data_IF_248323548974
#
_entry.id   IF_248323548974
#
_cell.length_a   1.000
_cell.length_b   1.000
_cell.length_c   1.000
_cell.angle_alpha   90.00
_cell.angle_beta   90.00
_cell.angle_gamma   90.00
#
_symmetry.space_group_name_H-M   'P 1'
#
loop_
_entity.id
_entity.type
_entity.pdbx_description
1 polymer ?
#
# COMPACT_ATOMS: atom_id res chain seq x y z
N UNK A 1 27.91 28.37 -51.63
CA UNK A 1 26.28 28.48 -51.12
C UNK A 1 27.19 28.84 -49.61
N UNK A 2 26.38 29.96 -49.47
CA UNK A 2 26.78 30.70 -47.74
C UNK A 2 26.23 29.84 -47.22
N UNK A 3 27.02 29.29 -45.72
CA UNK A 3 27.00 28.94 -44.58
C UNK A 3 25.92 29.72 -43.96
N UNK A 4 25.29 29.49 -43.49
CA UNK A 4 24.07 30.24 -42.43
C UNK A 4 24.53 29.84 -41.08
N UNK A 5 25.16 30.25 -40.38
CA UNK A 5 25.24 30.15 -38.90
C UNK A 5 24.32 30.96 -37.79
N UNK A 6 23.37 30.50 -37.59
CA UNK A 6 22.69 30.46 -36.79
C UNK A 6 23.11 30.66 -35.10
N UNK A 7 23.27 31.52 -34.49
CA UNK A 7 23.86 31.65 -33.07
C UNK A 7 22.65 31.77 -32.36
N UNK A 8 22.25 30.93 -31.46
CA UNK A 8 21.02 30.51 -30.64
C UNK A 8 21.84 31.45 -29.48
N UNK A 9 21.36 32.49 -28.84
CA UNK A 9 22.02 32.71 -27.49
C UNK A 9 21.09 32.09 -26.91
N UNK A 10 21.34 30.92 -26.02
CA UNK A 10 21.18 30.66 -24.74
C UNK A 10 21.52 30.97 -23.48
N UNK A 11 20.91 32.13 -23.10
CA UNK A 11 21.03 32.79 -21.75
C UNK A 11 21.60 31.83 -20.49
N UNK A 12 22.65 31.78 -20.55
CA UNK A 12 22.73 30.74 -19.17
C UNK A 12 22.88 31.80 -17.62
N UNK A 13 21.82 31.58 -17.59
CA UNK A 13 21.30 32.01 -16.06
C UNK A 13 22.09 30.86 -14.83
N UNK A 14 23.01 31.22 -14.69
CA UNK A 14 24.03 31.09 -13.31
C UNK A 14 22.83 29.97 -12.44
N UNK A 15 22.16 28.91 -12.48
CA UNK A 15 21.79 28.45 -11.18
C UNK A 15 22.32 27.68 -10.38
N UNK A 16 23.42 28.55 -9.45
CA UNK A 16 23.38 28.04 -8.37
C UNK A 16 23.19 26.92 -7.68
N UNK A 17 24.41 26.35 -7.40
CA UNK A 17 24.54 24.87 -6.88
C UNK A 17 23.94 24.88 -5.44
N UNK A 18 22.55 24.55 -5.68
CA UNK A 18 22.15 24.27 -4.07
C UNK A 18 22.73 23.01 -3.89
N UNK A 19 23.43 23.08 -3.07
CA UNK A 19 23.67 21.68 -2.39
C UNK A 19 22.30 21.21 -1.54
N UNK A 20 21.51 19.85 -2.05
CA UNK A 20 20.51 19.54 -0.88
C UNK A 20 21.15 19.05 0.14
N UNK A 21 21.45 20.17 1.14
CA UNK A 21 21.53 19.78 2.62
C UNK A 21 20.17 18.38 3.00
N UNK A 22 20.63 17.70 3.04
CA UNK A 22 18.77 16.64 3.43
C UNK A 22 19.27 16.48 4.78
N UNK A 23 18.22 17.39 5.34
CA UNK A 23 17.62 17.76 6.23
C UNK A 23 16.19 16.63 6.54
N UNK A 24 15.90 15.56 7.18
CA UNK A 24 15.33 15.00 7.70
C UNK A 24 14.30 15.63 8.49
N UNK A 25 13.21 16.18 7.91
CA UNK A 25 12.09 16.97 8.60
C UNK A 25 11.14 16.35 8.80
N UNK A 26 11.31 15.80 10.07
CA UNK A 26 9.90 15.12 10.96
C UNK A 26 8.96 16.54 11.25
N UNK A 27 8.11 16.90 10.26
CA UNK A 27 7.35 18.49 10.18
C UNK A 27 6.05 17.83 11.22
N UNK A 28 5.91 17.64 12.26
CA UNK A 28 4.22 18.05 12.65
C UNK A 28 3.63 19.40 12.62
N UNK A 29 2.32 19.58 11.91
CA UNK A 29 2.04 20.78 11.26
C UNK A 29 1.41 21.12 12.51
N UNK A 30 1.87 22.68 12.83
CA UNK A 30 0.98 23.73 13.99
C UNK A 30 -0.07 24.78 12.96
N UNK A 31 -0.90 24.71 12.99
CA UNK A 31 -2.12 25.55 13.01
C UNK A 31 -1.37 27.06 13.52
N UNK A 32 -0.67 27.98 13.12
CA UNK A 32 -0.29 29.31 13.44
C UNK A 32 -1.61 30.01 14.32
N UNK A 33 -2.20 30.48 15.59
CA UNK A 33 -2.44 31.79 16.21
C UNK A 33 -2.20 32.70 16.38
N UNK A 34 -2.47 33.69 15.30
CA UNK A 34 -1.24 34.86 15.03
C UNK A 34 -1.08 35.63 16.75
N UNK A 35 -1.40 35.30 17.81
CA UNK A 35 -0.89 36.11 18.59
C UNK A 35 -0.42 35.37 19.93
N UNK A 36 1.09 34.73 19.98
CA UNK A 36 2.04 34.94 21.09
C UNK A 36 3.40 33.92 20.63
N UNK A 37 4.59 35.33 21.03
CA UNK A 37 5.94 34.26 20.53
C UNK A 37 6.16 33.66 21.76
N UNK A 38 5.90 32.45 22.40
CA UNK A 38 6.37 31.64 22.79
C UNK A 38 6.23 29.82 22.48
N UNK A 39 6.88 29.42 21.74
CA UNK A 39 6.67 27.97 20.83
C UNK A 39 7.59 27.38 22.29
N UNK A 40 7.38 26.91 23.09
CA UNK A 40 8.44 25.57 24.29
C UNK A 40 8.04 24.40 23.31
N UNK A 41 9.28 23.88 22.50
CA UNK A 41 9.47 22.93 22.18
C UNK A 41 9.56 21.76 23.05
N UNK A 42 8.57 21.25 22.99
CA UNK A 42 8.45 19.87 23.69
C UNK A 42 8.56 18.79 22.72
N UNK A 43 9.63 18.35 22.42
CA UNK A 43 10.56 17.27 22.12
C UNK A 43 9.81 16.58 22.30
N UNK A 44 8.17 15.64 21.79
CA UNK A 44 7.37 14.66 21.96
C UNK A 44 8.11 14.13 21.06
N UNK A 45 9.01 12.98 21.62
CA UNK A 45 9.56 11.61 21.24
C UNK A 45 8.11 10.80 21.31
N UNK A 46 7.58 10.97 20.19
CA UNK A 46 6.48 9.80 19.70
C UNK A 46 7.04 8.57 19.43
N UNK A 47 6.49 7.93 20.34
CA UNK A 47 6.77 6.03 19.77
C UNK A 47 6.32 5.58 18.56
N UNK A 48 7.35 5.86 17.83
CA UNK A 48 6.87 5.27 16.37
C UNK A 48 6.12 4.41 16.36
N UNK A 49 4.77 4.22 16.47
CA UNK A 49 4.21 2.75 15.76
C UNK A 49 4.40 2.45 14.62
N UNK A 50 5.14 0.91 14.20
CA UNK A 50 5.94 0.91 13.02
C UNK A 50 4.48 -0.53 12.53
N UNK A 51 3.38 -0.26 12.50
CA UNK A 51 2.72 -1.50 11.66
C UNK A 51 3.61 -1.42 10.27
N UNK A 52 3.84 -2.86 10.31
CA UNK A 52 4.73 -3.40 8.70
C UNK A 52 3.64 -4.42 8.53
N UNK A 53 3.49 -4.21 6.73
CA UNK A 53 2.55 -5.49 6.05
C UNK A 53 3.13 -6.66 6.34
N UNK A 54 2.38 -7.56 7.18
CA UNK A 54 2.62 -9.25 7.42
C UNK A 54 2.06 -10.27 6.26
N UNK A 55 1.04 -9.85 5.75
CA UNK A 55 0.24 -10.12 4.88
C UNK A 55 -1.26 -9.98 4.53
N UNK A 56 -1.50 -10.52 3.10
CA UNK A 56 -3.10 -10.67 2.91
C UNK A 56 -3.98 -11.91 3.14
N UNK A 57 -5.09 -11.40 3.16
CA UNK A 57 -6.06 -12.78 3.19
C UNK A 57 -7.19 -12.36 2.07
N UNK A 58 -7.49 -13.37 0.87
CA UNK A 58 -8.65 -13.65 0.32
C UNK A 58 -9.12 -15.06 -0.38
N UNK A 59 -10.36 -14.72 -0.87
CA UNK A 59 -11.10 -16.10 -1.39
C UNK A 59 -10.86 -16.28 -2.35
N UNK A 60 -10.62 -17.92 -2.94
CA UNK A 60 -11.06 -18.61 -4.04
C UNK A 60 -11.53 -19.84 -4.15
N UNK A 61 -11.99 -19.81 -5.36
CA UNK A 61 -13.11 -20.99 -5.77
C UNK A 61 -12.03 -22.72 -5.40
N UNK A 62 -11.04 -22.67 -6.12
CA UNK A 62 -9.89 -24.01 -5.72
C UNK A 62 -8.83 -23.72 -5.11
N UNK A 63 -8.70 -23.51 -3.94
CA UNK A 63 -7.64 -23.99 -2.99
C UNK A 63 -5.94 -24.62 -3.86
N UNK A 64 -6.60 -25.64 -4.17
CA UNK A 64 -5.64 -26.66 -4.89
C UNK A 64 -4.84 -26.29 -6.14
N UNK A 65 -6.31 -25.56 -6.83
CA UNK A 65 -5.55 -24.87 -8.39
C UNK A 65 -4.91 -23.67 -8.39
N UNK A 66 -5.22 -22.66 -7.02
CA UNK A 66 -4.98 -21.78 -6.96
C UNK A 66 -3.45 -22.09 -6.21
N UNK A 67 -3.32 -22.83 -5.27
CA UNK A 67 -1.54 -23.26 -5.38
C UNK A 67 -1.23 -23.50 -5.88
N UNK A 68 -1.30 -24.54 -6.62
CA UNK A 68 -0.65 -24.85 -7.96
C UNK A 68 -0.29 -23.59 -8.68
N UNK A 69 -1.13 -23.01 -8.95
CA UNK A 69 -1.02 -21.60 -9.92
C UNK A 69 0.08 -20.67 -9.21
N UNK A 70 0.07 -20.30 -7.65
CA UNK A 70 0.78 -19.52 -6.95
C UNK A 70 2.33 -20.37 -7.04
N UNK A 71 2.62 -21.71 -6.54
CA UNK A 71 3.75 -22.67 -6.67
C UNK A 71 4.39 -23.17 -8.41
N UNK A 72 3.67 -22.88 -8.79
CA UNK A 72 4.36 -23.38 -10.36
C UNK A 72 4.75 -22.51 -11.22
N UNK A 73 3.68 -21.43 -11.30
CA UNK A 73 3.71 -20.37 -11.75
C UNK A 73 4.66 -18.73 -11.25
N UNK A 74 4.35 -18.81 -10.29
CA UNK A 74 4.85 -17.47 -9.48
C UNK A 74 6.31 -17.83 -8.59
N UNK A 75 6.49 -19.45 -8.54
CA UNK A 75 7.40 -19.53 -7.41
C UNK A 75 7.23 -19.44 -6.10
N UNK A 76 5.88 -19.19 -5.38
CA UNK A 76 5.47 -19.10 -4.31
C UNK A 76 6.26 -20.36 -2.98
N UNK A 77 6.47 -20.72 -1.75
CA UNK A 77 6.58 -21.62 -1.24
C UNK A 77 5.44 -21.71 -0.27
N UNK A 78 4.30 -23.24 -0.08
CA UNK A 78 3.29 -22.92 0.91
C UNK A 78 4.30 -23.28 2.15
N UNK A 79 3.93 -22.11 3.10
CA UNK A 79 4.17 -22.15 4.15
C UNK A 79 3.55 -23.18 5.04
N UNK A 80 2.28 -22.80 4.76
CA UNK A 80 0.97 -23.98 5.76
C UNK A 80 0.13 -24.03 5.20
N UNK A 81 -0.62 -24.98 5.09
CA UNK A 81 -1.82 -25.40 4.53
C UNK A 81 -2.23 -25.91 5.51
N UNK A 82 -3.81 -25.76 5.21
CA UNK A 82 -4.48 -26.06 6.27
C UNK A 82 -6.19 -26.54 4.76
N UNK A 83 -7.24 -27.25 5.91
CA UNK A 83 -8.18 -27.85 5.24
C UNK A 83 -8.78 -27.30 4.28
N UNK A 84 -9.16 -25.72 4.31
CA UNK A 84 -9.56 -24.80 3.91
C UNK A 84 -9.28 -23.17 3.59
N UNK A 85 -7.45 -23.57 4.13
CA UNK A 85 -7.28 -22.40 3.31
C UNK A 85 -5.31 -22.83 3.53
N UNK A 86 -4.62 -21.88 2.87
CA UNK A 86 -3.30 -21.73 2.80
C UNK A 86 -2.40 -20.42 2.64
N UNK A 87 -1.52 -20.42 3.55
CA UNK A 87 -0.55 -19.48 3.48
C UNK A 87 0.65 -19.39 2.51
N UNK A 88 1.20 -18.75 1.97
CA UNK A 88 1.83 -19.19 0.85
C UNK A 88 3.02 -17.98 1.35
N UNK A 89 4.03 -17.92 0.55
CA UNK A 89 5.30 -17.02 1.25
C UNK A 89 6.31 -16.85 -0.27
N UNK A 90 6.90 -15.81 -0.59
CA UNK A 90 7.67 -15.43 -1.74
C UNK A 90 8.65 -15.27 -0.63
N UNK A 91 10.00 -16.09 -0.93
CA UNK A 91 11.53 -15.18 -0.23
C UNK A 91 10.89 -15.60 1.01
N UNK A 92 12.02 -15.09 2.17
CA UNK A 92 12.27 -15.84 3.66
C UNK A 92 11.94 -14.34 4.40
N UNK A 93 11.42 -13.01 3.91
CA UNK A 93 11.62 -11.84 5.08
C UNK A 93 10.26 -11.04 3.83
N UNK A 94 9.32 -11.74 3.46
CA UNK A 94 8.32 -10.95 3.04
C UNK A 94 7.29 -11.51 3.21
N UNK A 95 5.69 -10.50 2.98
CA UNK A 95 4.36 -10.67 3.19
C UNK A 95 4.08 -11.90 2.76
N UNK A 96 3.02 -12.76 3.51
CA UNK A 96 2.93 -13.65 3.08
C UNK A 96 1.22 -13.28 2.47
N UNK A 97 0.73 -14.08 1.36
CA UNK A 97 -0.43 -14.57 0.71
C UNK A 97 -1.61 -16.06 1.64
N UNK A 98 -2.29 -15.09 2.20
CA UNK A 98 -3.52 -16.62 2.28
C UNK A 98 -4.96 -16.67 1.61
N UNK A 99 -4.86 -17.95 1.00
CA UNK A 99 -5.68 -18.21 0.09
C UNK A 99 -6.55 -18.80 0.95
N UNK A 100 -7.83 -18.35 1.33
CA UNK A 100 -9.10 -19.02 1.92
C UNK A 100 -10.10 -19.58 0.83
N UNK A 101 -10.19 -20.89 0.72
CA UNK A 101 -10.97 -21.90 0.49
C UNK A 101 -12.68 -20.99 0.77
N UNK A 102 -13.22 -20.80 -0.41
CA UNK A 102 -14.73 -20.57 -0.41
C UNK A 102 -15.56 -21.60 0.09
N UNK A 103 -16.72 -21.12 0.85
CA UNK A 103 -17.57 -21.99 1.06
C UNK A 103 -18.82 -21.60 0.69
N UNK A 104 -19.91 -21.95 0.94
CA UNK A 104 -21.31 -21.48 0.16
C UNK A 104 -21.94 -20.22 -0.29
N UNK A 105 -21.97 -19.84 -1.20
CA UNK A 105 -22.22 -18.52 -1.81
C UNK A 105 -21.66 -18.19 -3.00
N UNK A 106 -21.96 -16.53 -3.58
CA UNK A 106 -20.93 -16.45 -4.61
C UNK A 106 -19.93 -15.05 -4.33
N UNK A 107 -19.00 -14.66 -4.90
CA UNK A 107 -17.98 -13.78 -4.55
C UNK A 107 -17.98 -12.98 -5.76
N UNK A 108 -17.47 -11.75 -5.59
CA UNK A 108 -17.41 -10.67 -6.72
C UNK A 108 -15.70 -10.36 -6.41
N UNK A 109 -14.41 -10.29 -7.76
CA UNK A 109 -13.66 -9.97 -7.14
C UNK A 109 -13.52 -8.43 -7.61
N UNK A 110 -13.19 -7.55 -6.92
CA UNK A 110 -12.80 -5.96 -7.23
C UNK A 110 -12.45 -6.04 -8.16
N UNK A 111 -12.43 -5.23 -8.81
CA UNK A 111 -11.95 -4.44 -10.20
C UNK A 111 -10.17 -4.20 -10.37
N UNK A 112 -9.64 -4.51 -11.12
CA UNK A 112 -8.23 -4.76 -11.62
C UNK A 112 -7.78 -4.01 -12.31
N UNK A 113 -7.10 -2.81 -12.30
CA UNK A 113 -6.54 -2.14 -13.40
C UNK A 113 -5.21 -2.37 -13.73
N UNK A 114 -5.45 -2.84 -14.58
CA UNK A 114 -4.18 -2.93 -16.07
C UNK A 114 -3.12 -1.82 -15.93
N UNK A 115 -1.75 -1.61 -15.82
CA UNK A 115 -0.84 -0.56 -16.48
C UNK A 115 0.03 -1.26 -17.45
N UNK A 116 0.32 -0.82 -18.66
CA UNK A 116 1.28 -1.46 -19.41
C UNK A 116 2.99 -0.57 -19.05
N UNK A 117 3.85 -0.81 -18.63
CA UNK A 117 4.85 -0.45 -19.16
C UNK A 117 5.95 -1.78 -19.58
N UNK A 118 7.36 -1.12 -19.71
CA UNK A 118 7.81 -1.57 -20.43
C UNK A 118 8.59 -2.64 -19.77
N UNK A 119 8.62 -2.63 -18.19
CA UNK A 119 9.43 -3.57 -17.12
C UNK A 119 8.79 -4.15 -16.32
N UNK A 120 7.23 -4.06 -16.73
CA UNK A 120 6.08 -5.34 -15.81
C UNK A 120 5.11 -5.71 -16.88
N UNK A 121 5.07 -6.87 -16.34
CA UNK A 121 3.43 -7.21 -17.05
C UNK A 121 2.21 -7.62 -15.86
N UNK A 122 1.17 -8.02 -16.43
CA UNK A 122 -0.15 -8.19 -15.24
C UNK A 122 -0.62 -9.67 -16.06
N UNK A 123 -0.32 -10.44 -14.96
CA UNK A 123 -0.97 -11.69 -15.18
C UNK A 123 -2.21 -11.63 -14.43
N UNK A 124 -3.63 -12.60 -14.65
CA UNK A 124 -4.70 -12.70 -13.64
C UNK A 124 -3.94 -14.38 -12.94
N UNK A 125 -4.56 -14.54 -11.72
CA UNK A 125 -5.00 -15.66 -10.92
C UNK A 125 -5.97 -16.81 -11.33
N UNK A 126 -5.85 -18.00 -11.01
CA UNK A 126 -7.25 -18.64 -11.52
C UNK A 126 -8.75 -18.08 -11.60
N UNK A 127 -8.70 -17.19 -10.58
CA UNK A 127 -9.99 -16.38 -9.89
C UNK A 127 -10.33 -15.08 -10.62
N UNK A 128 -8.82 -14.40 -10.97
CA UNK A 128 -9.20 -13.24 -11.44
C UNK A 128 -8.59 -12.11 -10.69
N UNK A 129 -7.89 -12.41 -9.95
CA UNK A 129 -7.12 -11.76 -9.12
C UNK A 129 -5.57 -10.64 -9.95
N UNK A 130 -5.93 -9.60 -10.27
CA UNK A 130 -4.85 -8.82 -10.73
C UNK A 130 -3.20 -8.92 -9.87
N UNK A 131 -2.54 -9.82 -10.74
CA UNK A 131 -1.27 -9.42 -10.13
C UNK A 131 -0.25 -8.78 -11.07
N UNK A 132 0.67 -8.26 -10.88
CA UNK A 132 1.80 -7.06 -11.28
C UNK A 132 2.90 -7.99 -10.70
N UNK A 133 3.57 -8.63 -12.44
CA UNK A 133 4.87 -9.05 -12.35
C UNK A 133 6.17 -7.82 -12.43
N UNK A 134 6.87 -7.57 -12.01
CA UNK A 134 7.83 -6.28 -11.88
C UNK A 134 9.07 -7.07 -12.16
N UNK A 135 10.03 -6.55 -13.16
CA UNK A 135 11.61 -7.03 -13.17
C UNK A 135 12.25 -6.12 -12.46
N UNK A 136 12.51 -6.43 -11.24
CA UNK A 136 13.47 -5.74 -10.06
C UNK A 136 14.79 -6.81 -10.25
N UNK A 137 15.84 -6.14 -10.06
CA UNK A 137 17.34 -6.55 -9.42
C UNK A 137 17.55 -7.11 -8.32
N UNK A 138 16.02 -7.29 -7.37
CA UNK A 138 16.72 -6.66 -5.75
C UNK A 138 15.92 -8.33 -5.09
N UNK A 139 15.91 -9.32 -4.09
CA UNK A 139 15.60 -10.34 -3.56
C UNK A 139 13.83 -10.73 -4.10
N UNK A 140 13.52 -12.22 -4.44
CA UNK A 140 12.50 -12.67 -4.65
C UNK A 140 11.63 -12.51 -3.29
N UNK A 141 10.61 -11.33 -3.72
CA UNK A 141 9.63 -11.67 -2.03
C UNK A 141 8.49 -10.71 -2.79
N UNK A 142 7.32 -10.70 -2.23
CA UNK A 142 5.70 -9.81 -2.40
C UNK A 142 6.47 -8.77 -2.55
N UNK A 143 6.63 -7.82 -3.25
CA UNK A 143 6.97 -6.48 -3.32
C UNK A 143 5.73 -5.60 -3.07
N UNK A 144 4.49 -5.67 -2.77
CA UNK A 144 3.52 -4.48 -3.06
C UNK A 144 2.48 -5.25 -3.24
N UNK A 145 1.22 -4.66 -2.50
CA UNK A 145 0.28 -5.04 -2.43
C UNK A 145 -0.65 -4.05 -2.48
N UNK A 146 -1.45 -3.83 -3.89
CA UNK A 146 -2.27 -2.24 -3.94
C UNK A 146 -3.94 -2.47 -3.79
N UNK A 147 -4.39 -1.27 -3.07
CA UNK A 147 -5.73 -1.18 -2.97
C UNK A 147 -6.23 -0.38 -3.69
N UNK A 148 -7.60 0.27 -3.63
CA UNK A 148 -7.83 1.73 -4.33
C UNK A 148 -8.53 2.68 -3.02
N UNK A 149 -8.13 3.91 -3.39
CA UNK A 149 -8.86 4.67 -2.25
C UNK A 149 -9.65 5.70 -3.04
N UNK A 150 -10.81 6.09 -2.46
CA UNK A 150 -11.68 7.06 -2.72
C UNK A 150 -10.31 8.73 -2.47
N UNK A 151 -9.29 8.75 -1.34
CA UNK A 151 -9.49 9.87 -0.67
C UNK A 151 -8.06 9.71 -0.28
N UNK A 152 -6.87 10.31 -1.04
CA UNK A 152 -5.37 10.05 -0.61
C UNK A 152 -4.94 10.75 0.49
N UNK A 153 -5.70 11.88 1.13
CA UNK A 153 -5.70 12.27 2.59
C UNK A 153 -5.96 10.90 3.76
N UNK A 154 -7.22 10.69 3.69
CA UNK A 154 -7.84 9.62 4.28
C UNK A 154 -6.88 8.32 4.64
N UNK A 155 -6.00 7.94 3.64
CA UNK A 155 -5.36 6.58 3.56
C UNK A 155 -4.22 6.91 4.07
N UNK A 156 -3.69 8.08 4.15
CA UNK A 156 -2.38 8.91 4.61
C UNK A 156 -2.64 9.01 6.27
N UNK A 157 -4.04 9.46 6.31
CA UNK A 157 -4.59 9.70 8.24
C UNK A 157 -4.40 8.30 8.71
N UNK A 158 -5.19 7.35 8.03
CA UNK A 158 -4.99 6.22 8.80
C UNK A 158 -4.05 5.52 8.84
N UNK A 159 -3.04 5.15 7.62
CA UNK A 159 -2.13 4.36 7.57
C UNK A 159 -0.59 5.17 8.01
N UNK A 160 -0.23 6.34 8.00
CA UNK A 160 0.61 7.03 8.12
C UNK A 160 0.10 7.68 9.66
N UNK A 161 -0.48 8.56 10.19
CA UNK A 161 -0.54 9.00 10.84
C UNK A 161 -1.18 7.96 12.70
N UNK A 162 -2.45 7.61 11.84
CA UNK A 162 -2.81 6.29 13.30
C UNK A 162 -1.84 5.24 13.28
N UNK A 163 -1.71 4.62 12.27
CA UNK A 163 -0.65 3.41 12.24
C UNK A 163 0.40 3.62 12.10
N UNK A 164 1.15 4.71 11.99
CA UNK A 164 2.39 5.19 12.07
C UNK A 164 3.62 4.33 10.76
N UNK A 165 2.95 4.33 9.83
CA UNK A 165 3.53 3.75 8.53
C UNK A 165 4.38 4.90 7.99
N UNK A 166 5.34 4.81 7.35
CA UNK A 166 5.82 6.11 7.06
C UNK A 166 4.88 5.85 5.44
N UNK A 167 5.28 6.62 5.02
CA UNK A 167 4.65 7.44 3.30
C UNK A 167 6.24 7.27 2.62
N UNK A 168 6.28 6.46 2.10
CA UNK A 168 8.07 6.98 1.31
C UNK A 168 7.95 7.50 0.01
N UNK A 169 6.66 7.15 -1.05
CA UNK A 169 6.58 7.42 -2.04
C UNK A 169 5.45 8.14 -3.02
N UNK A 170 5.56 9.04 -3.03
CA UNK A 170 4.09 9.79 -3.81
C UNK A 170 4.07 9.60 -5.21
N UNK A 171 3.46 9.20 -6.18
CA UNK A 171 3.61 9.05 -7.40
C UNK A 171 2.05 9.90 -8.29
N UNK A 172 2.41 10.24 -9.34
CA UNK A 172 0.69 11.15 -9.85
C UNK A 172 1.56 10.13 -11.16
N UNK A 173 0.05 10.30 -11.70
CA UNK A 173 0.03 9.02 -13.06
C UNK A 173 -0.94 9.43 -14.20
N UNK A 174 -0.61 10.66 -14.57
CA UNK A 174 -1.72 11.66 -15.37
C UNK A 174 -2.12 11.18 -16.56
N UNK A 175 -1.29 10.36 -17.30
CA UNK A 175 -1.87 9.59 -18.40
C UNK A 175 -1.74 7.98 -18.50
N UNK A 176 -1.67 7.42 -17.44
CA UNK A 176 -1.51 5.87 -17.23
C UNK A 176 -2.55 4.78 -16.68
N UNK A 177 -3.73 4.88 -16.59
CA UNK A 177 -4.50 3.99 -15.90
C UNK A 177 -5.79 3.89 -17.37
N UNK A 178 -5.74 2.71 -17.76
CA UNK A 178 -6.40 2.66 -18.72
C UNK A 178 -7.25 1.39 -18.12
N UNK A 179 -9.14 1.60 -17.97
CA UNK A 179 -9.97 1.15 -17.30
C UNK A 179 -11.18 1.10 -18.46
N UNK A 180 -11.58 -0.58 -18.62
CA UNK A 180 -11.47 -1.25 -19.78
C UNK A 180 -11.32 -0.16 -20.83
N UNK A 181 -11.55 0.95 -21.00
CA UNK A 181 -11.16 1.20 -22.73
C UNK A 181 -10.71 3.08 -22.31
N UNK A 182 -10.43 3.38 -21.13
CA UNK A 182 -10.54 5.02 -20.99
C UNK A 182 -8.98 5.40 -19.74
N UNK A 183 -8.17 6.19 -20.51
CA UNK A 183 -7.23 6.67 -19.92
C UNK A 183 -7.71 7.60 -18.19
N UNK A 184 -7.36 7.23 -17.53
CA UNK A 184 -7.57 8.06 -16.15
C UNK A 184 -6.39 8.42 -15.54
N UNK A 185 -6.23 9.90 -15.39
CA UNK A 185 -5.39 10.60 -14.38
C UNK A 185 -5.50 9.63 -12.96
N UNK A 186 -4.26 9.27 -12.15
CA UNK A 186 -4.05 9.16 -10.93
C UNK A 186 -3.15 9.32 -9.97
N UNK A 187 -3.48 9.08 -8.62
CA UNK A 187 -2.15 9.31 -7.80
C UNK A 187 -2.16 8.04 -6.99
N UNK A 188 -0.87 7.64 -6.35
CA UNK A 188 -0.51 6.78 -5.44
C UNK A 188 0.45 7.04 -4.52
N UNK A 189 -0.08 6.42 -3.53
CA UNK A 189 0.37 6.78 -1.96
C UNK A 189 1.48 5.43 -1.64
N UNK A 190 2.50 5.56 -1.48
CA UNK A 190 3.34 3.64 -0.91
C UNK A 190 3.59 4.08 0.26
N UNK A 191 3.22 3.09 1.42
CA UNK A 191 3.26 2.65 2.72
C UNK A 191 4.56 2.01 3.03
N UNK A 192 5.55 1.86 4.24
CA UNK A 192 5.99 1.25 4.62
C UNK A 192 6.74 1.47 6.26
N UNK A 193 7.17 0.23 6.66
CA UNK A 193 7.52 0.46 7.95
C UNK A 193 8.79 0.65 7.85
N UNK A 194 9.87 -0.22 7.45
CA UNK A 194 11.23 -0.94 7.16
C UNK A 194 11.81 -0.77 5.25
N UNK A 195 12.82 -0.64 5.72
CA UNK A 195 13.23 -0.65 4.19
C UNK A 195 13.16 -2.40 3.83
N UNK A 196 12.99 -2.68 2.40
CA UNK A 196 13.23 -4.05 2.13
C UNK A 196 11.32 -4.87 3.00
N UNK A 197 10.64 -4.04 3.29
CA UNK A 197 9.39 -4.91 3.46
C UNK A 197 8.44 -4.59 2.52
N UNK A 198 7.52 -5.54 2.40
CA UNK A 198 6.17 -5.10 1.36
C UNK A 198 5.68 -3.80 1.58
N UNK A 199 5.38 -3.16 0.14
CA UNK A 199 4.77 -2.20 0.51
C UNK A 199 3.54 -2.00 -0.17
N UNK A 200 2.79 -1.76 0.80
CA UNK A 200 0.99 -1.09 0.46
C UNK A 200 0.93 0.14 -0.05
N UNK A 201 0.20 -0.04 -1.32
CA UNK A 201 0.24 0.92 -2.44
C UNK A 201 -1.50 1.29 -2.11
N UNK A 202 -1.85 2.88 -2.13
CA UNK A 202 -3.34 3.34 -1.97
C UNK A 202 -3.06 3.82 -3.47
N UNK A 203 -3.66 3.35 -4.62
CA UNK A 203 -4.19 4.07 -5.78
C UNK A 203 -5.97 4.70 -5.78
N UNK A 204 -5.61 6.03 -6.18
CA UNK A 204 -6.30 6.81 -6.37
C UNK A 204 -6.71 7.28 -7.51
N UNK A 205 -7.73 6.71 -8.28
CA UNK A 205 -8.04 7.39 -9.53
C UNK A 205 -8.87 9.16 -9.71
N UNK A 206 -8.59 9.78 -10.98
CA UNK A 206 -9.40 10.89 -10.62
C UNK A 206 -10.52 10.84 -11.07
N UNK A 207 -11.81 11.30 -10.98
CA UNK A 207 -13.34 11.22 -10.83
C UNK A 207 -13.79 10.00 -10.90
N UNK A 208 -13.04 9.13 -10.07
CA UNK A 208 -13.85 7.70 -9.44
C UNK A 208 -14.33 8.21 -8.06
N UNK A 209 -15.85 8.33 -8.28
CA UNK A 209 -16.21 8.32 -6.74
C UNK A 209 -16.33 7.51 -5.62
N UNK A 210 -16.50 6.29 -6.56
CA UNK A 210 -16.85 4.69 -5.69
C UNK A 210 -15.74 3.66 -5.94
N UNK A 211 -16.01 2.69 -4.77
CA UNK A 211 -15.01 1.51 -4.77
C UNK A 211 -15.91 0.40 -5.26
N UNK A 212 -15.20 -0.28 -6.34
CA UNK A 212 -15.73 -1.60 -6.71
C UNK A 212 -15.02 -2.49 -6.18
N UNK A 213 -15.14 -2.80 -4.69
CA UNK A 213 -14.25 -3.43 -3.94
C UNK A 213 -14.24 -5.00 -4.04
N UNK A 214 -15.48 -5.46 -4.56
CA UNK A 214 -16.38 -6.63 -4.67
C UNK A 214 -16.16 -7.42 -2.71
N UNK A 215 -16.37 -8.56 -2.72
CA UNK A 215 -16.54 -9.21 -1.39
C UNK A 215 -15.68 -10.27 -1.21
N UNK A 216 -14.62 -10.57 -2.37
CA UNK A 216 -13.62 -11.60 -1.82
C UNK A 216 -12.34 -11.61 -1.25
N UNK A 217 -11.94 -10.08 -1.34
CA UNK A 217 -11.00 -9.63 -0.21
C UNK A 217 -10.85 -10.25 1.11
N UNK A 218 -10.08 -10.56 1.69
CA UNK A 218 -10.70 -10.72 3.19
C UNK A 218 -9.86 -9.85 3.66
N UNK A 219 -8.63 -9.74 4.33
CA UNK A 219 -8.00 -9.13 5.15
C UNK A 219 -7.12 -8.59 5.30
N UNK A 220 -6.14 -7.16 4.90
CA UNK A 220 -4.86 -6.95 5.17
C UNK A 220 -4.47 -6.68 6.64
N UNK A 221 -2.94 -7.50 6.68
CA UNK A 221 -2.81 -8.34 7.73
C UNK A 221 -1.35 -7.42 8.11
N UNK A 222 -1.42 -6.53 9.18
CA UNK A 222 -0.58 -5.74 9.83
C UNK A 222 -0.21 -6.02 11.31
N UNK A 223 1.55 -6.30 11.46
CA UNK A 223 2.08 -6.97 12.51
C UNK A 223 2.21 -5.49 13.24
N UNK A 224 2.29 -5.49 14.70
CA UNK A 224 2.99 -4.19 15.22
C UNK A 224 3.13 -4.58 16.80
N UNK A 225 4.31 -4.27 17.48
CA UNK A 225 5.10 -4.56 18.72
C UNK A 225 4.45 -3.67 20.03
N UNK A 226 3.39 -3.33 19.53
CA UNK A 226 2.17 -2.31 20.68
C UNK A 226 0.69 -2.26 19.98
N UNK A 227 -0.25 -3.20 20.11
CA UNK A 227 -1.53 -3.21 20.08
C UNK A 227 -2.16 -2.02 20.59
N UNK A 228 -2.27 -2.10 22.37
CA UNK A 228 -2.70 -1.08 23.32
C UNK A 228 -2.58 0.03 22.79
N UNK A 229 -1.47 0.58 22.04
CA UNK A 229 -1.17 2.05 21.93
C UNK A 229 -1.81 2.01 20.42
N UNK A 230 -1.54 0.71 19.46
CA UNK A 230 -2.86 1.54 18.05
C UNK A 230 -4.02 1.97 18.85
N UNK A 231 -4.74 1.01 19.35
CA UNK A 231 -6.07 0.63 19.80
C UNK A 231 -6.19 2.04 20.30
N UNK A 232 -5.26 2.79 21.32
CA UNK A 232 -6.08 3.90 21.96
C UNK A 232 -6.08 5.02 20.62
N UNK A 233 -5.29 4.75 19.72
CA UNK A 233 -4.99 6.05 18.66
C UNK A 233 -6.24 5.72 17.57
N UNK A 234 -6.98 4.47 17.60
CA UNK A 234 -7.92 4.11 16.89
C UNK A 234 -9.32 4.48 17.84
N UNK A 235 -9.02 4.42 18.58
CA UNK A 235 -10.27 5.13 20.09
C UNK A 235 -10.35 6.69 19.70
N UNK A 236 -9.53 7.49 19.78
CA UNK A 236 -9.21 8.71 20.02
C UNK A 236 -9.59 9.26 18.64
N UNK A 237 -9.66 8.42 16.97
CA UNK A 237 -10.26 8.78 15.65
C UNK A 237 -11.00 8.21 15.51
N UNK A 238 -12.03 7.89 16.50
CA UNK A 238 -13.64 7.09 16.37
C UNK A 238 -13.94 6.45 15.06
N UNK A 239 -12.62 5.17 15.40
CA UNK A 239 -12.35 4.09 14.82
C UNK A 239 -13.21 3.02 15.34
N UNK A 240 -14.41 2.08 14.77
CA UNK A 240 -14.75 1.04 15.44
C UNK A 240 -13.56 -0.37 15.50
N UNK A 241 -13.16 -0.81 16.40
CA UNK A 241 -12.21 -1.34 17.22
C UNK A 241 -13.23 -3.11 17.13
N UNK A 242 -13.02 -3.92 16.84
CA UNK A 242 -13.32 -5.41 16.92
C UNK A 242 -12.39 -6.00 17.42
N UNK A 243 -12.09 -7.04 18.83
CA UNK A 243 -10.81 -7.56 19.50
C UNK A 243 -11.35 -8.90 19.52
N UNK A 244 -10.12 -9.68 19.38
CA UNK A 244 -10.37 -11.39 19.58
C UNK A 244 -9.81 -11.63 21.17
N UNK A 245 -9.93 -13.07 21.54
CA UNK A 245 -9.53 -13.69 23.20
C UNK A 245 -8.29 -13.71 22.79
N UNK A 246 -7.28 -12.81 22.15
CA UNK A 246 -5.99 -13.26 22.09
C UNK A 246 -5.26 -11.69 22.18
N UNK A 247 -6.39 -10.54 21.93
CA UNK A 247 -5.94 -8.82 22.03
C UNK A 247 -5.70 -8.27 20.94
N UNK A 248 -6.08 -9.50 19.39
CA UNK A 248 -5.81 -9.11 18.12
C UNK A 248 -6.71 -7.83 17.70
N UNK A 249 -6.69 -7.25 17.20
CA UNK A 249 -7.64 -6.35 16.27
C UNK A 249 -7.90 -6.31 15.16
N UNK A 250 -9.83 -6.35 14.61
CA UNK A 250 -9.93 -6.22 13.49
C UNK A 250 -10.30 -4.66 13.47
N UNK A 251 -10.37 -4.04 12.19
CA UNK A 251 -10.93 -2.74 12.08
C UNK A 251 -11.12 -2.32 10.65
N UNK A 252 -11.91 -1.42 10.32
CA UNK A 252 -12.32 -1.35 8.89
C UNK A 252 -10.90 0.07 8.96
N UNK A 253 -10.42 0.39 7.48
CA UNK A 253 -9.86 1.25 7.33
C UNK A 253 -11.00 2.86 6.91
N UNK A 254 -10.45 3.67 6.17
CA UNK A 254 -11.37 5.07 5.91
C UNK A 254 -12.40 4.55 4.96
N UNK A 255 -11.59 3.41 4.26
CA UNK A 255 -12.18 3.17 2.40
C UNK A 255 -13.00 1.77 2.78
N UNK A 256 -13.48 1.56 4.08
CA UNK A 256 -13.40 0.39 4.48
C UNK A 256 -13.17 -1.04 3.97
N UNK A 257 -11.93 -0.94 3.83
CA UNK A 257 -10.97 -2.41 3.40
C UNK A 257 -10.82 -2.95 5.06
N UNK A 258 -10.94 -4.53 5.67
CA UNK A 258 -10.45 -5.12 6.55
C UNK A 258 -9.14 -5.49 7.02
N UNK A 259 -8.19 -4.65 8.35
CA UNK A 259 -7.19 -4.43 8.36
C UNK A 259 -7.13 -5.25 9.88
N UNK A 260 -6.52 -6.48 9.88
CA UNK A 260 -6.39 -6.99 11.28
C UNK A 260 -4.67 -6.72 11.59
N UNK A 261 -4.66 -6.75 12.71
CA UNK A 261 -3.52 -6.04 13.37
C UNK A 261 -3.50 -7.22 14.02
N UNK A 262 -2.14 -8.00 14.63
CA UNK A 262 -1.88 -8.83 15.55
C UNK A 262 -0.36 -8.52 15.86
N UNK A 263 0.09 -8.94 17.01
CA UNK A 263 1.06 -9.00 17.92
C UNK A 263 2.02 -9.50 16.83
N UNK A 264 4.06 -8.52 17.34
CA UNK A 264 4.81 -8.91 15.83
C UNK A 264 5.75 -10.42 16.68
#
# INVERSE_FOLDING_TARGET
MKLFVVVIFVLFILLKRYKCLSKKKNRCHYFINRDSYHLKKKKCKRKILKCKVDGIEYKVHDLDKSINFYTNVLNFKVNKKEKDNAQLILGDDGAYIKLIQKGEGNFTIGEAQVRRFWTNCFITDPDGYGIEVVLQNESDKLDRIRFFTTSTKDAQKFYSDILGMQLVKIQSHLEEISYPWNIYGGMSYYFSSENNSTILQMAYAYDEEELHMGNSLGNLILCSKNLNLIEKKLNENNIEVIKNDKGEILVKDLDGYNVYLKDK
#
